data_IF_260161001047
#
_entry.id   IF_260161001047
#
_cell.length_a   1.000
_cell.length_b   1.000
_cell.length_c   1.000
_cell.angle_alpha   90.00
_cell.angle_beta   90.00
_cell.angle_gamma   90.00
#
_symmetry.space_group_name_H-M   'P 1'
#
loop_
_entity.id
_entity.type
_entity.pdbx_description
1 polymer ?
#
# COMPACT_ATOMS: atom_id res chain seq x y z
N UNK A 1 6.04 52.29 38.00
CA UNK A 1 5.64 51.34 36.54
C UNK A 1 4.29 50.45 36.92
N UNK A 2 3.31 50.45 36.64
CA UNK A 2 2.43 50.55 35.52
C UNK A 2 2.82 49.43 34.59
N UNK A 3 1.88 48.25 34.35
CA UNK A 3 0.53 48.11 35.00
C UNK A 3 0.41 46.64 33.45
N UNK A 4 0.17 45.94 33.82
CA UNK A 4 -0.42 44.43 32.69
C UNK A 4 -1.52 45.02 31.77
N UNK A 5 -1.24 44.32 30.65
CA UNK A 5 -1.95 43.32 30.21
C UNK A 5 -1.22 42.11 29.40
N UNK A 6 -1.02 40.88 29.46
CA UNK A 6 -2.01 39.95 29.35
C UNK A 6 -2.63 40.10 28.07
N UNK A 7 -1.97 39.61 26.77
CA UNK A 7 -2.63 39.36 25.18
C UNK A 7 -2.63 37.69 25.38
N UNK A 8 -2.95 36.69 25.13
CA UNK A 8 -3.13 35.67 24.99
C UNK A 8 -2.74 35.44 23.70
N UNK A 9 -2.02 34.65 23.35
CA UNK A 9 -1.77 33.71 21.70
C UNK A 9 -1.56 32.77 22.32
N UNK A 10 -3.13 31.41 21.86
CA UNK A 10 -2.41 30.20 22.54
C UNK A 10 -1.92 29.46 21.66
N UNK A 11 -0.46 29.63 21.34
CA UNK A 11 0.25 28.46 20.68
C UNK A 11 0.07 27.25 21.45
N UNK A 12 -0.70 26.48 20.17
CA UNK A 12 -1.42 25.10 20.62
C UNK A 12 -0.26 24.49 21.17
N UNK A 13 -0.41 23.48 21.98
CA UNK A 13 0.04 22.51 22.33
C UNK A 13 -0.26 21.49 20.92
N UNK A 14 0.43 21.38 20.09
CA UNK A 14 0.55 19.98 18.89
C UNK A 14 1.02 18.91 19.79
N UNK A 15 0.72 18.73 20.94
CA UNK A 15 0.92 17.27 21.82
C UNK A 15 0.11 16.52 20.91
N UNK A 16 -0.02 16.70 19.80
CA UNK A 16 -0.74 15.66 18.21
C UNK A 16 0.05 14.00 17.90
N UNK A 17 -0.25 13.07 18.78
CA UNK A 17 0.86 11.92 17.91
C UNK A 17 -0.10 11.97 16.97
N UNK A 18 0.65 12.05 15.52
CA UNK A 18 -0.04 12.07 14.49
C UNK A 18 0.54 10.44 13.70
N UNK A 19 -0.74 9.74 13.38
CA UNK A 19 -0.95 8.06 13.06
C UNK A 19 -0.76 8.09 11.33
N UNK A 20 -1.55 9.33 11.00
CA UNK A 20 -1.04 9.11 9.24
C UNK A 20 -1.60 10.96 9.02
N UNK A 21 -0.69 11.83 8.07
CA UNK A 21 -0.92 12.51 7.31
C UNK A 21 -0.11 12.65 6.30
N UNK A 22 -1.17 12.91 4.99
CA UNK A 22 -1.20 12.99 3.47
C UNK A 22 -0.59 14.12 3.01
N UNK A 23 0.62 14.15 3.51
CA UNK A 23 1.18 15.18 3.11
C UNK A 23 1.43 15.83 1.57
N UNK A 24 1.26 15.12 0.92
CA UNK A 24 1.34 15.56 -0.91
C UNK A 24 0.40 14.05 -1.45
N UNK A 25 -0.55 14.29 -1.80
CA UNK A 25 -1.38 13.44 -2.95
C UNK A 25 -0.40 12.92 -4.26
N UNK A 26 -0.42 12.14 -4.94
CA UNK A 26 0.62 11.60 -5.64
C UNK A 26 0.42 12.43 -6.85
N UNK A 27 1.62 12.77 -7.28
CA UNK A 27 1.91 13.85 -8.28
C UNK A 27 3.11 14.28 -9.04
N UNK A 28 3.33 14.14 -10.69
CA UNK A 28 4.42 14.43 -11.09
C UNK A 28 5.15 15.71 -11.00
N UNK A 29 4.99 16.65 -10.06
CA UNK A 29 5.59 17.62 -9.53
C UNK A 29 6.67 17.77 -8.90
N UNK A 30 7.93 17.15 -9.33
CA UNK A 30 8.99 16.76 -8.72
C UNK A 30 9.40 17.92 -7.50
N UNK A 31 9.36 19.22 -8.14
CA UNK A 31 9.87 20.53 -7.12
C UNK A 31 9.23 20.73 -5.90
N UNK A 32 7.26 20.17 -6.14
CA UNK A 32 6.71 20.00 -4.45
C UNK A 32 6.32 18.93 -3.97
N UNK A 33 7.16 18.11 -4.63
CA UNK A 33 7.65 16.90 -3.59
C UNK A 33 8.88 17.06 -3.01
N UNK A 34 10.23 17.63 -3.65
CA UNK A 34 11.18 17.80 -2.77
C UNK A 34 11.16 19.20 -1.66
N UNK A 35 10.43 20.11 -2.10
CA UNK A 35 10.05 20.91 -1.10
C UNK A 35 9.27 20.29 -0.29
N UNK A 36 8.55 19.41 -0.76
CA UNK A 36 7.45 18.55 0.75
C UNK A 36 8.29 17.98 1.95
N UNK A 37 9.46 16.90 1.72
CA UNK A 37 10.46 15.93 1.88
C UNK A 37 10.87 17.16 2.59
N UNK A 38 12.07 18.05 2.42
CA UNK A 38 13.09 18.95 2.76
C UNK A 38 11.98 19.77 3.93
N UNK A 39 10.82 19.89 4.05
CA UNK A 39 10.12 20.27 5.27
C UNK A 39 9.46 19.26 6.42
N UNK A 40 9.41 18.29 6.23
CA UNK A 40 8.84 17.22 7.12
C UNK A 40 9.33 17.65 8.48
N UNK A 41 7.91 17.21 9.57
CA UNK A 41 8.60 17.30 10.86
C UNK A 41 8.38 16.00 11.66
N UNK A 42 9.40 16.11 12.22
CA UNK A 42 9.28 14.58 13.35
C UNK A 42 8.66 14.53 14.07
N UNK A 43 7.83 13.58 14.45
CA UNK A 43 6.45 13.59 15.70
C UNK A 43 7.48 12.13 16.61
N UNK A 44 6.72 12.16 17.53
CA UNK A 44 7.51 11.26 18.69
C UNK A 44 6.01 10.37 19.20
N UNK A 45 5.99 9.27 19.36
CA UNK A 45 5.33 8.44 20.01
C UNK A 45 5.58 8.04 21.44
N UNK A 46 4.61 7.73 22.77
CA UNK A 46 4.55 7.44 24.08
C UNK A 46 5.78 5.80 24.52
N UNK A 47 5.23 5.12 23.23
CA UNK A 47 6.10 3.97 23.46
C UNK A 47 6.98 3.31 22.04
N UNK A 48 7.46 2.17 21.55
CA UNK A 48 8.19 1.93 20.69
C UNK A 48 7.45 1.43 19.41
N UNK A 49 6.37 0.71 19.69
CA UNK A 49 5.79 0.06 18.14
C UNK A 49 5.18 2.14 18.10
N UNK A 50 4.86 1.30 16.54
CA UNK A 50 4.25 2.68 15.64
C UNK A 50 3.19 2.73 15.05
N UNK A 51 1.99 3.48 14.13
CA UNK A 51 0.99 3.63 13.28
C UNK A 51 1.21 2.75 12.20
N UNK A 52 2.36 2.26 11.57
CA UNK A 52 1.90 1.73 10.37
C UNK A 52 1.08 0.50 9.66
N UNK A 53 0.30 0.15 10.27
CA UNK A 53 -0.74 -0.63 9.72
C UNK A 53 -1.62 0.45 9.21
N UNK A 54 -2.57 1.44 10.19
CA UNK A 54 -2.84 2.63 9.88
C UNK A 54 -2.82 3.39 8.99
N UNK A 55 -1.64 3.52 9.20
CA UNK A 55 -0.73 4.25 7.68
C UNK A 55 -0.95 3.79 6.58
N UNK A 56 -0.43 2.71 6.26
CA UNK A 56 -0.59 1.93 5.40
C UNK A 56 -2.09 2.01 4.55
N UNK A 57 -3.21 1.64 5.46
CA UNK A 57 -4.65 1.53 5.32
C UNK A 57 -4.97 2.75 4.44
N UNK A 58 -4.90 4.00 5.26
CA UNK A 58 -4.96 5.69 4.93
C UNK A 58 -4.28 5.67 3.88
N UNK A 59 -3.13 5.27 3.68
CA UNK A 59 -2.24 5.63 2.10
C UNK A 59 -3.11 4.82 0.64
N UNK A 60 -3.84 3.39 1.30
CA UNK A 60 -4.52 2.86 0.22
C UNK A 60 -5.82 3.60 -0.17
N UNK A 61 -7.03 3.79 1.27
CA UNK A 61 -8.35 3.82 1.21
C UNK A 61 -8.58 5.28 0.49
N UNK A 62 -7.73 6.00 2.01
CA UNK A 62 -7.88 7.34 2.03
C UNK A 62 -9.33 8.16 3.02
N UNK A 63 -9.67 6.93 3.63
CA UNK A 63 -11.80 7.14 4.11
C UNK A 63 -11.26 7.26 5.51
N UNK A 64 -10.40 8.08 6.48
CA UNK A 64 -10.20 8.28 7.15
C UNK A 64 -10.63 7.57 8.56
N UNK A 65 -10.45 8.10 10.00
CA UNK A 65 -10.95 6.96 10.99
C UNK A 65 -11.75 8.00 12.05
N UNK A 66 -12.78 7.91 12.24
CA UNK A 66 -13.59 9.50 12.86
C UNK A 66 -13.41 8.02 14.43
N UNK A 67 -12.82 8.50 15.44
CA UNK A 67 -12.76 8.30 16.92
C UNK A 67 -13.66 8.57 17.93
N UNK A 68 -14.09 7.90 18.25
CA UNK A 68 -15.57 8.50 19.19
C UNK A 68 -15.04 8.21 20.45
N UNK A 69 -15.22 9.30 21.99
CA UNK A 69 -14.66 9.49 23.20
C UNK A 69 -13.19 9.25 23.33
N UNK A 70 -12.49 8.89 24.17
CA UNK A 70 -11.52 9.07 24.68
C UNK A 70 -10.26 9.07 23.70
N UNK A 71 -10.29 9.18 22.46
CA UNK A 71 -9.49 9.25 21.65
C UNK A 71 -9.70 10.13 20.20
N UNK A 72 -11.26 11.06 20.50
CA UNK A 72 -11.17 12.22 19.59
C UNK A 72 -10.20 12.98 19.03
N UNK A 73 -8.99 13.18 19.80
CA UNK A 73 -8.25 14.08 19.00
C UNK A 73 -7.44 12.97 18.01
N UNK A 74 -7.58 11.62 18.04
CA UNK A 74 -6.79 10.35 17.12
C UNK A 74 -8.04 10.55 15.83
N UNK A 75 -8.66 11.38 15.67
CA UNK A 75 -9.38 11.56 14.31
C UNK A 75 -8.37 11.76 12.99
N UNK A 76 -8.53 10.99 11.92
CA UNK A 76 -8.10 11.21 10.69
C UNK A 76 -9.12 11.66 9.73
N UNK A 77 -9.25 12.41 9.01
CA UNK A 77 -9.38 12.73 7.73
C UNK A 77 -9.59 12.44 6.68
N UNK A 78 -10.58 12.18 6.17
CA UNK A 78 -10.67 11.79 5.13
C UNK A 78 -9.87 12.38 4.10
N UNK A 79 -9.04 11.50 2.94
CA UNK A 79 -8.04 12.34 2.24
C UNK A 79 -8.30 11.46 0.69
N UNK A 80 -7.59 12.19 -0.50
CA UNK A 80 -7.43 11.59 -1.66
C UNK A 80 -6.05 10.82 -2.19
N UNK A 81 -5.83 10.05 -1.96
CA UNK A 81 -4.04 9.17 -2.25
C UNK A 81 -3.45 9.19 -3.76
N UNK A 82 -4.46 9.59 -5.01
CA UNK A 82 -4.20 9.60 -5.74
C UNK A 82 -4.08 8.73 -6.65
N UNK A 83 -4.43 6.98 -6.31
CA UNK A 83 -4.03 6.49 -7.41
C UNK A 83 -5.14 6.40 -8.24
N UNK A 84 -4.53 5.85 -9.67
CA UNK A 84 -4.90 6.42 -10.58
C UNK A 84 -4.81 5.66 -11.75
N UNK A 85 -5.67 5.04 -12.45
CA UNK A 85 -5.97 4.65 -13.65
C UNK A 85 -4.50 4.31 -15.10
N UNK A 86 -4.27 2.76 -15.27
CA UNK A 86 -3.42 2.70 -16.28
C UNK A 86 -1.90 2.77 -15.63
N UNK A 87 -1.42 2.44 -14.25
CA UNK A 87 -0.44 2.55 -13.78
C UNK A 87 -0.51 1.81 -12.95
N UNK A 88 1.33 1.32 -12.62
CA UNK A 88 1.57 0.48 -11.37
C UNK A 88 1.03 1.17 -10.33
N UNK A 89 0.44 0.61 -9.22
CA UNK A 89 0.56 1.06 -7.95
C UNK A 89 1.17 0.48 -6.68
N UNK A 90 2.83 1.39 -6.30
CA UNK A 90 3.33 1.40 -5.54
C UNK A 90 3.52 1.91 -4.15
N UNK A 91 3.49 1.34 -2.95
CA UNK A 91 3.46 2.34 -1.85
C UNK A 91 4.68 1.41 -1.21
N UNK A 92 5.58 2.31 -0.65
CA UNK A 92 6.96 2.25 -0.04
C UNK A 92 6.76 2.75 1.29
N UNK A 93 6.86 1.87 2.11
CA UNK A 93 6.75 2.11 3.88
C UNK A 93 8.80 1.80 4.26
N UNK A 94 8.49 3.00 4.79
CA UNK A 94 10.05 3.36 5.40
C UNK A 94 9.90 3.05 6.97
N UNK A 95 10.49 2.44 8.47
CA UNK A 95 10.54 2.38 9.22
C UNK A 95 11.66 1.86 10.07
N UNK A 96 11.76 1.82 11.25
CA UNK A 96 12.75 1.21 12.10
C UNK A 96 11.76 0.51 13.32
N UNK A 97 10.59 0.33 13.22
CA UNK A 97 9.97 0.03 14.75
C UNK A 97 9.33 -1.22 14.37
N UNK A 98 8.66 -1.39 15.34
CA UNK A 98 7.79 -2.67 15.15
C UNK A 98 6.19 -2.40 15.06
N UNK A 99 5.25 -2.84 14.69
CA UNK A 99 3.73 -1.91 14.13
C UNK A 99 3.18 -2.32 15.80
N UNK A 100 2.11 -1.53 15.90
CA UNK A 100 0.94 -1.56 16.83
C UNK A 100 -0.18 -2.49 15.94
N UNK A 101 -0.90 -2.90 17.07
CA UNK A 101 -2.03 -4.05 16.36
C UNK A 101 -3.01 -3.61 17.86
N UNK A 102 -4.48 -3.36 16.74
CA UNK A 102 -5.69 -3.54 17.34
C UNK A 102 -5.32 -4.38 19.01
N UNK A 103 -6.05 -3.84 19.67
CA UNK A 103 -6.04 -4.74 20.96
C UNK A 103 -4.58 -4.21 21.88
N UNK A 104 -3.97 -3.83 21.35
CA UNK A 104 -2.47 -2.97 22.24
C UNK A 104 -2.81 -2.34 23.32
N UNK A 105 -1.97 -2.19 24.15
CA UNK A 105 -2.36 -1.28 25.23
C UNK A 105 -1.40 -0.30 25.60
N UNK A 106 -1.30 0.96 25.81
CA UNK A 106 -0.47 1.96 26.48
C UNK A 106 -0.27 1.78 27.93
N UNK A 107 1.05 1.51 27.92
CA UNK A 107 1.23 1.58 29.70
C UNK A 107 0.46 1.73 31.10
N UNK A 108 -0.62 2.96 30.83
CA UNK A 108 -1.24 3.62 31.37
C UNK A 108 -2.41 2.73 31.71
N UNK A 109 -2.58 1.72 30.68
CA UNK A 109 -3.81 1.20 30.18
C UNK A 109 -4.34 1.61 28.99
N UNK A 110 -4.57 2.82 28.59
CA UNK A 110 -4.85 3.31 27.45
C UNK A 110 -4.82 2.37 26.02
N UNK A 111 -5.85 2.08 25.56
CA UNK A 111 -5.91 1.14 24.43
C UNK A 111 -5.50 2.02 22.95
N UNK A 112 -4.75 1.31 22.15
CA UNK A 112 -4.52 1.82 20.87
C UNK A 112 -5.72 2.03 20.60
N UNK A 113 -6.17 3.56 19.56
CA UNK A 113 -7.25 3.72 19.08
C UNK A 113 -7.81 3.27 17.70
N UNK A 114 -6.90 2.43 16.52
CA UNK A 114 -6.74 2.66 15.66
C UNK A 114 -7.23 0.72 14.77
N UNK A 115 -8.09 0.80 14.10
CA UNK A 115 -8.59 -0.65 14.08
C UNK A 115 -8.00 -1.50 12.59
N UNK A 116 -6.70 -0.75 11.81
CA UNK A 116 -6.48 -1.56 11.02
C UNK A 116 -5.39 -2.19 11.87
N UNK A 117 -5.63 -3.84 10.98
CA UNK A 117 -4.95 -5.20 11.39
C UNK A 117 -4.30 -4.79 9.61
N UNK A 118 -3.40 -6.53 9.72
CA UNK A 118 -2.44 -6.93 8.37
C UNK A 118 -3.76 -7.06 7.36
N UNK A 119 -4.84 -7.71 8.21
CA UNK A 119 -5.72 -8.47 7.00
C UNK A 119 -7.06 -6.98 6.19
N UNK A 120 -6.76 -5.98 7.01
CA UNK A 120 -7.74 -4.77 6.26
C UNK A 120 -6.52 -4.35 5.24
N UNK A 121 -5.39 -4.52 5.56
CA UNK A 121 -4.09 -3.76 4.62
C UNK A 121 -4.23 -4.16 3.40
N UNK A 122 -4.39 -5.88 3.54
CA UNK A 122 -4.57 -6.85 2.53
C UNK A 122 -5.89 -6.44 1.66
N UNK A 123 -6.23 -6.57 2.39
CA UNK A 123 -7.90 -6.58 1.31
C UNK A 123 -7.99 -4.96 0.59
N UNK A 124 -7.67 -3.84 1.33
CA UNK A 124 -7.12 -2.54 0.42
C UNK A 124 -6.69 -2.68 -0.24
N UNK A 125 -5.18 -3.57 -0.08
CA UNK A 125 -3.94 -3.41 -1.30
C UNK A 125 -4.69 -4.46 -2.55
N UNK A 126 -5.10 -5.46 -2.55
CA UNK A 126 -5.74 -6.13 -3.52
C UNK A 126 -7.31 -5.45 -4.15
N UNK A 127 -8.03 -4.76 -3.37
CA UNK A 127 -8.83 -4.51 -3.99
C UNK A 127 -8.46 -3.20 -5.21
N UNK A 128 -7.44 -2.13 -4.60
CA UNK A 128 -6.59 -1.34 -5.23
C UNK A 128 -5.47 -1.58 -6.01
N UNK A 129 -5.44 -2.75 -5.77
CA UNK A 129 -4.19 -3.71 -6.98
C UNK A 129 -2.69 -2.46 -6.22
N UNK A 130 -2.17 -2.42 -5.26
CA UNK A 130 -1.58 -1.58 -4.64
C UNK A 130 -0.50 -2.60 -4.09
N UNK A 131 0.88 -2.95 -4.77
CA UNK A 131 1.73 -3.49 -4.48
C UNK A 131 2.36 -3.06 -3.19
N UNK A 132 2.95 -3.23 -1.85
CA UNK A 132 3.50 -2.68 -0.78
C UNK A 132 4.70 -3.51 -0.61
N UNK A 133 5.78 -2.61 -0.49
CA UNK A 133 7.16 -2.74 -0.20
C UNK A 133 7.55 -2.34 0.93
N UNK A 134 8.71 -2.45 1.73
CA UNK A 134 9.31 -2.01 3.44
C UNK A 134 10.67 -1.78 2.89
N UNK A 135 10.99 -0.72 3.18
CA UNK A 135 12.74 0.21 3.77
C UNK A 135 12.53 -0.37 5.11
N UNK A 136 13.45 -1.44 5.72
CA UNK A 136 13.70 -1.57 7.32
C UNK A 136 15.12 -1.56 7.60
N UNK A 137 14.54 -0.39 8.68
CA UNK A 137 16.64 -0.48 9.38
C UNK A 137 16.36 -1.68 10.30
N UNK A 138 15.42 -1.99 11.00
CA UNK A 138 15.67 -3.17 12.08
C UNK A 138 15.00 -2.63 13.40
N UNK A 139 14.76 -2.99 14.17
CA UNK A 139 14.39 -2.65 15.54
C UNK A 139 15.07 -3.97 16.38
N UNK A 140 16.17 -3.81 16.74
CA UNK A 140 16.72 -4.68 17.93
C UNK A 140 17.87 -4.04 19.13
N UNK A 141 17.77 -3.90 19.77
CA UNK A 141 18.68 -3.35 21.13
C UNK A 141 19.98 -4.55 21.03
N UNK A 142 20.37 -5.48 20.38
CA UNK A 142 21.38 -5.89 20.14
C UNK A 142 22.41 -5.29 18.42
N UNK A 143 22.92 -4.07 18.79
CA UNK A 143 22.94 -3.66 17.80
C UNK A 143 24.30 -3.51 17.18
N UNK A 144 24.90 -4.54 16.39
CA UNK A 144 25.78 -4.89 16.03
C UNK A 144 25.30 -4.28 14.03
N UNK A 145 24.57 -3.75 13.89
CA UNK A 145 24.62 -2.98 12.57
C UNK A 145 24.40 -4.01 11.28
N UNK A 146 24.25 -5.34 11.26
CA UNK A 146 23.57 -6.25 10.21
C UNK A 146 22.70 -7.04 10.51
N UNK A 147 21.16 -6.18 10.25
CA UNK A 147 19.94 -6.83 10.18
C UNK A 147 19.59 -7.13 8.66
N UNK A 148 19.12 -8.48 8.32
CA UNK A 148 19.07 -9.03 7.05
C UNK A 148 17.65 -9.30 7.41
N UNK A 149 16.96 -9.07 6.18
CA UNK A 149 15.12 -9.67 5.85
C UNK A 149 14.94 -10.83 6.62
N UNK A 150 15.71 -11.92 6.61
CA UNK A 150 15.26 -13.17 7.12
C UNK A 150 14.68 -12.78 8.82
N UNK A 151 16.13 -11.93 9.37
CA UNK A 151 15.99 -11.19 10.63
C UNK A 151 14.57 -10.01 11.04
N UNK A 152 14.06 -9.49 10.26
CA UNK A 152 13.21 -8.79 9.81
C UNK A 152 11.51 -9.51 9.84
N UNK A 153 11.67 -10.27 8.87
CA UNK A 153 10.59 -11.57 9.12
C UNK A 153 10.12 -12.49 10.16
N UNK A 154 11.26 -12.42 11.17
CA UNK A 154 11.34 -12.73 12.79
C UNK A 154 10.65 -11.68 13.77
N UNK A 155 11.27 -10.41 13.54
CA UNK A 155 10.90 -9.70 14.22
C UNK A 155 9.71 -8.95 14.46
N UNK A 156 8.99 -8.80 13.12
CA UNK A 156 7.79 -7.92 12.89
C UNK A 156 7.47 -8.75 11.24
N UNK A 157 6.79 -10.04 11.35
CA UNK A 157 6.39 -10.94 10.53
C UNK A 157 5.20 -10.48 9.55
N UNK A 158 4.62 -9.48 9.67
CA UNK A 158 3.90 -8.52 9.19
C UNK A 158 4.36 -7.81 7.88
N UNK A 159 5.45 -7.39 7.80
CA UNK A 159 6.58 -7.15 7.10
C UNK A 159 6.35 -8.32 5.60
N UNK A 160 6.85 -9.27 5.93
CA UNK A 160 7.18 -10.45 5.17
C UNK A 160 5.56 -10.80 4.57
N UNK A 161 4.30 -10.79 5.50
CA UNK A 161 3.56 -11.47 5.23
C UNK A 161 2.75 -10.56 4.15
N UNK A 162 2.64 -8.99 4.53
CA UNK A 162 1.93 -7.97 3.38
C UNK A 162 2.77 -7.86 2.29
N UNK A 163 4.02 -7.77 2.22
CA UNK A 163 5.05 -7.73 0.78
C UNK A 163 4.64 -9.14 0.23
N UNK A 164 4.87 -10.20 0.77
CA UNK A 164 4.80 -11.08 -0.34
C UNK A 164 3.29 -11.31 -0.74
N UNK A 165 2.57 -11.40 0.32
CA UNK A 165 1.04 -10.89 -0.52
C UNK A 165 0.60 -10.09 -1.92
N UNK A 166 1.47 -8.72 -1.56
CA UNK A 166 0.82 -7.67 -2.67
C UNK A 166 2.29 -7.54 -3.31
N UNK A 167 2.88 -8.99 -3.50
CA UNK A 167 3.87 -8.67 -4.90
C UNK A 167 5.09 -7.11 -4.53
N UNK A 168 5.34 -7.05 -3.05
CA UNK A 168 6.14 -6.28 -2.47
C UNK A 168 7.68 -6.56 -1.97
N UNK A 169 8.48 -6.01 -2.00
CA UNK A 169 9.83 -6.03 -1.39
C UNK A 169 10.02 -6.22 0.05
N UNK A 170 10.50 -6.54 1.04
CA UNK A 170 11.31 -6.06 1.66
C UNK A 170 13.16 -5.69 1.89
N UNK A 171 13.15 -4.75 1.70
CA UNK A 171 14.77 -4.41 1.77
C UNK A 171 15.27 -3.68 3.16
N UNK A 172 16.77 -4.05 3.50
CA UNK A 172 17.47 -3.66 4.66
C UNK A 172 17.86 -2.36 4.70
N UNK A 173 17.18 -1.76 5.44
CA UNK A 173 17.85 -0.05 5.95
C UNK A 173 19.20 0.15 6.74
N UNK A 174 19.98 0.99 6.55
CA UNK A 174 20.74 1.41 7.93
C UNK A 174 20.09 2.80 8.47
N UNK A 175 20.55 2.57 9.97
CA UNK A 175 19.55 3.70 10.35
C UNK A 175 19.46 5.16 10.19
N UNK A 176 20.50 5.80 9.36
CA UNK A 176 20.24 6.87 8.91
C UNK A 176 19.97 7.12 7.49
N UNK A 177 19.53 5.76 6.93
CA UNK A 177 18.53 5.81 5.64
C UNK A 177 19.64 6.13 4.30
N UNK A 178 20.97 6.37 4.55
CA UNK A 178 21.80 6.56 3.91
C UNK A 178 21.34 6.12 2.50
N UNK A 179 20.88 4.76 1.73
CA UNK A 179 21.06 3.89 0.69
C UNK A 179 19.40 3.95 0.26
N UNK A 180 18.58 4.90 0.85
CA UNK A 180 17.16 5.10 0.35
C UNK A 180 17.04 5.19 -1.01
N UNK A 181 17.39 5.84 -1.47
CA UNK A 181 17.49 6.30 -3.17
C UNK A 181 17.84 5.02 -3.72
N UNK A 182 19.35 4.37 -3.33
CA UNK A 182 19.54 2.92 -4.20
C UNK A 182 18.48 1.58 -4.07
N UNK A 183 17.69 2.07 -2.72
CA UNK A 183 16.90 1.34 -2.61
C UNK A 183 15.40 1.00 -3.02
N UNK A 184 15.30 2.23 -3.14
CA UNK A 184 14.07 2.77 -4.12
C UNK A 184 14.31 2.58 -5.36
N UNK A 185 15.58 2.66 -6.19
CA UNK A 185 15.62 2.47 -7.51
C UNK A 185 15.45 0.84 -7.23
N UNK A 186 16.25 -0.50 -6.86
CA UNK A 186 16.18 -0.83 -7.02
C UNK A 186 14.92 -2.29 -6.44
N UNK A 187 13.64 -1.61 -6.02
CA UNK A 187 12.54 -1.96 -5.84
C UNK A 187 11.62 -1.62 -7.15
N UNK A 188 12.06 0.24 -7.67
CA UNK A 188 11.63 0.22 -8.85
C UNK A 188 12.33 -1.15 -10.36
N UNK A 189 12.87 -1.14 -10.02
CA UNK A 189 13.85 -2.54 -11.08
C UNK A 189 12.97 -3.77 -11.14
N UNK A 190 13.61 -4.18 -9.65
CA UNK A 190 12.14 -5.42 -9.26
C UNK A 190 10.99 -5.34 -9.95
N UNK A 191 9.92 -4.41 -9.28
CA UNK A 191 8.97 -4.33 -9.74
C UNK A 191 8.62 -4.16 -11.49
N UNK A 192 9.46 -3.39 -12.66
CA UNK A 192 9.52 -3.71 -13.56
C UNK A 192 10.26 -4.97 -14.49
N UNK A 193 11.32 -5.27 -13.86
CA UNK A 193 11.95 -6.48 -14.19
C UNK A 193 11.71 -7.73 -14.15
N UNK A 194 10.83 -8.11 -12.93
CA UNK A 194 10.44 -9.20 -13.16
C UNK A 194 9.04 -9.24 -12.33
N UNK A 195 8.07 -8.30 -13.31
CA UNK A 195 6.57 -8.56 -12.89
C UNK A 195 6.07 -9.74 -13.14
N UNK A 196 5.16 -9.69 -12.16
CA UNK A 196 3.77 -10.57 -12.44
C UNK A 196 2.58 -10.06 -13.35
N UNK A 197 2.30 -10.69 -14.30
CA UNK A 197 1.22 -10.05 -14.87
C UNK A 197 0.22 -11.11 -15.54
N UNK A 198 -1.35 -10.76 -15.04
CA UNK A 198 -2.83 -11.40 -14.68
C UNK A 198 -3.02 -10.98 -16.28
N UNK A 199 -4.44 -11.94 -16.35
CA UNK A 199 -5.48 -11.45 -17.26
C UNK A 199 -6.73 -11.92 -16.45
N UNK A 200 -7.75 -11.40 -15.87
CA UNK A 200 -8.62 -11.39 -15.28
C UNK A 200 -9.94 -11.04 -16.35
N UNK A 201 -10.59 -12.40 -16.21
CA UNK A 201 -11.68 -11.48 -16.75
C UNK A 201 -13.00 -10.77 -15.49
N UNK A 202 -13.50 -9.55 -15.98
CA UNK A 202 -14.37 -8.65 -15.95
C UNK A 202 -15.46 -8.55 -16.46
N UNK A 203 -16.93 -9.14 -15.52
CA UNK A 203 -18.35 -9.07 -16.02
C UNK A 203 -18.70 -10.47 -17.30
N UNK A 204 -17.80 -11.00 -16.99
CA UNK A 204 -18.46 -12.76 -17.47
C UNK A 204 -19.58 -13.12 -16.19
N UNK A 205 -20.76 -12.56 -17.04
CA UNK A 205 -22.20 -13.04 -16.54
C UNK A 205 -22.68 -14.22 -16.61
N UNK A 206 -22.13 -14.56 -17.92
CA UNK A 206 -22.46 -16.33 -18.24
C UNK A 206 -21.59 -17.63 -18.09
N UNK A 207 -20.62 -16.96 -17.40
CA UNK A 207 -20.02 -17.62 -17.06
C UNK A 207 -19.31 -18.79 -18.64
N UNK A 208 -18.92 -17.70 -19.58
CA UNK A 208 -18.54 -18.31 -20.79
C UNK A 208 -16.72 -18.46 -21.04
N UNK A 209 -16.21 -17.95 -20.20
CA UNK A 209 -14.49 -18.26 -20.41
C UNK A 209 -14.94 -19.31 -19.49
N UNK A 210 -14.17 -20.10 -20.32
CA UNK A 210 -13.90 -22.03 -19.82
C UNK A 210 -11.95 -22.04 -19.40
N UNK A 211 -11.66 -21.44 -19.77
CA UNK A 211 -9.98 -21.30 -18.91
C UNK A 211 -9.16 -19.90 -19.77
N UNK A 212 -8.15 -19.77 -18.85
CA UNK A 212 -7.10 -18.49 -19.11
C UNK A 212 -6.21 -19.59 -19.40
N UNK A 213 -5.07 -19.32 -20.28
CA UNK A 213 -3.91 -20.25 -20.11
C UNK A 213 -2.70 -19.43 -20.74
N UNK A 214 -1.70 -18.84 -20.31
CA UNK A 214 -1.32 -19.11 -18.46
C UNK A 214 -2.36 -18.12 -17.60
N UNK A 215 -2.82 -18.36 -16.64
CA UNK A 215 -3.82 -17.74 -16.09
C UNK A 215 -2.83 -16.18 -15.08
N UNK A 216 -1.94 -16.71 -15.15
CA UNK A 216 -0.78 -15.56 -14.68
C UNK A 216 0.90 -16.24 -14.91
N UNK A 217 1.55 -14.96 -15.53
CA UNK A 217 2.70 -14.83 -15.85
C UNK A 217 3.40 -14.23 -14.84
N UNK A 218 4.90 -14.72 -14.42
CA UNK A 218 5.54 -14.37 -13.65
C UNK A 218 6.64 -14.09 -14.37
N UNK A 219 8.15 -13.34 -14.19
CA UNK A 219 9.88 -13.28 -14.76
C UNK A 219 9.28 -12.50 -15.64
N UNK A 220 8.29 -11.50 -16.06
CA UNK A 220 8.28 -10.53 -17.21
C UNK A 220 8.77 -9.22 -16.99
N UNK A 221 10.09 -9.33 -17.43
CA UNK A 221 10.79 -8.03 -17.89
C UNK A 221 9.53 -7.18 -18.82
N UNK A 222 9.36 -6.01 -17.80
CA UNK A 222 8.80 -4.75 -18.60
C UNK A 222 9.52 -4.17 -19.43
N UNK A 223 10.41 -3.57 -19.39
CA UNK A 223 11.73 -3.08 -20.15
C UNK A 223 12.13 -3.71 -21.25
N UNK A 224 11.17 -5.12 -21.51
CA UNK A 224 11.69 -5.49 -22.79
C UNK A 224 10.31 -5.48 -23.68
N UNK A 225 10.89 -5.91 -25.05
CA UNK A 225 10.06 -5.99 -26.19
C UNK A 225 9.13 -7.26 -26.45
N UNK A 226 9.52 -8.21 -25.57
CA UNK A 226 9.37 -8.92 -25.82
C UNK A 226 7.69 -9.27 -25.80
N UNK A 227 6.99 -10.35 -26.26
CA UNK A 227 5.53 -10.61 -26.12
C UNK A 227 5.21 -11.50 -25.51
N UNK A 228 4.04 -11.39 -24.44
CA UNK A 228 3.61 -12.54 -23.92
C UNK A 228 2.56 -12.89 -24.34
N UNK A 229 1.81 -14.31 -24.08
CA UNK A 229 0.77 -14.43 -24.72
C UNK A 229 -0.02 -15.26 -23.66
N UNK A 230 -1.50 -14.93 -24.20
CA UNK A 230 -2.62 -16.05 -22.93
C UNK A 230 -3.71 -16.43 -23.96
N UNK A 231 -3.68 -17.52 -23.73
CA UNK A 231 -4.62 -18.09 -24.57
C UNK A 231 -5.92 -18.23 -24.02
N UNK A 232 -7.50 -17.76 -24.33
CA UNK A 232 -8.55 -17.85 -23.85
C UNK A 232 -9.31 -18.59 -24.46
N UNK A 233 -10.19 -19.43 -23.83
CA UNK A 233 -11.15 -20.89 -23.92
C UNK A 233 -12.77 -20.35 -23.89
N UNK A 234 -13.46 -20.58 -24.52
CA UNK A 234 -14.66 -19.88 -24.51
C UNK A 234 -15.08 -21.22 -24.50
N UNK A 235 -16.74 -21.47 -23.19
CA UNK A 235 -17.51 -22.96 -23.61
C UNK A 235 -18.99 -21.93 -23.33
N UNK A 236 -19.84 -22.15 -24.00
CA UNK A 236 -21.27 -21.92 -23.28
C UNK A 236 -21.48 -23.10 -22.14
N UNK A 237 -22.01 -22.47 -21.08
CA UNK A 237 -22.22 -23.56 -20.13
C UNK A 237 -23.46 -24.45 -20.55
N UNK A 238 -23.57 -25.74 -19.83
CA UNK A 238 -24.85 -26.99 -20.13
C UNK A 238 -26.11 -26.36 -20.10
N UNK A 239 -27.05 -25.89 -20.44
CA UNK A 239 -28.25 -25.69 -19.85
C UNK A 239 -28.55 -24.33 -20.32
N UNK A 240 -27.36 -23.10 -20.39
CA UNK A 240 -27.45 -21.82 -20.47
C UNK A 240 -28.11 -21.33 -21.10
N UNK A 241 -29.12 -20.40 -21.45
CA UNK A 241 -29.55 -19.74 -22.94
C UNK A 241 -29.08 -18.46 -22.48
N UNK A 242 -27.95 -18.63 -23.51
CA UNK A 242 -27.47 -17.07 -24.16
C UNK A 242 -27.96 -16.19 -24.86
N UNK A 243 -27.90 -15.31 -24.54
CA UNK A 243 -28.30 -14.25 -25.37
C UNK A 243 -27.55 -14.28 -26.93
N UNK A 244 -27.99 -13.40 -27.73
CA UNK A 244 -27.56 -13.31 -29.35
C UNK A 244 -25.85 -13.02 -29.36
N UNK A 245 -25.21 -12.04 -27.99
CA UNK A 245 -24.29 -11.42 -27.66
C UNK A 245 -23.82 -11.27 -26.76
N UNK A 246 -22.50 -11.46 -25.98
CA UNK A 246 -21.79 -11.21 -24.91
C UNK A 246 -20.96 -9.75 -24.90
N UNK A 247 -20.97 -8.98 -23.82
CA UNK A 247 -19.97 -8.37 -24.01
C UNK A 247 -18.98 -7.98 -22.52
N UNK A 248 -18.01 -8.38 -22.11
CA UNK A 248 -17.17 -8.24 -21.01
C UNK A 248 -15.88 -7.77 -21.51
N UNK A 249 -15.11 -7.78 -20.46
CA UNK A 249 -13.69 -7.35 -20.23
C UNK A 249 -12.53 -8.29 -19.83
N UNK A 250 -11.29 -8.30 -20.86
CA UNK A 250 -10.17 -8.77 -19.88
C UNK A 250 -9.39 -7.97 -19.66
N UNK A 251 -9.12 -8.00 -18.21
CA UNK A 251 -8.66 -6.94 -17.64
C UNK A 251 -7.17 -7.28 -17.33
N UNK A 252 -5.94 -6.51 -17.76
CA UNK A 252 -4.46 -6.77 -17.57
C UNK A 252 -4.05 -6.41 -16.41
N UNK A 253 -3.69 -6.87 -15.41
CA UNK A 253 -3.09 -6.76 -14.08
C UNK A 253 -1.90 -6.62 -14.27
N UNK A 254 -1.13 -5.78 -13.36
CA UNK A 254 0.20 -5.95 -13.16
C UNK A 254 0.66 -5.49 -11.93
N UNK A 255 1.64 -6.48 -11.37
CA UNK A 255 1.64 -6.65 -9.48
C UNK A 255 0.08 -5.99 -9.26
N UNK A 256 -0.67 -6.53 -9.46
CA UNK A 256 -2.06 -6.40 -8.99
C UNK A 256 -3.01 -5.22 -9.70
N UNK A 257 -1.70 -4.33 -10.26
CA UNK A 257 -2.54 -2.96 -10.32
C UNK A 257 -3.44 -3.10 -11.74
N UNK A 258 -4.29 -2.78 -11.88
CA UNK A 258 -5.07 -2.79 -13.61
C UNK A 258 -4.47 -1.66 -14.29
N UNK A 259 -3.73 -2.17 -15.62
CA UNK A 259 -3.51 -1.27 -16.63
C UNK A 259 -4.09 -1.13 -17.83
N UNK A 260 -5.15 -2.19 -17.88
CA UNK A 260 -5.70 -2.14 -19.30
C UNK A 260 -6.66 -3.09 -19.19
N UNK A 261 -7.44 -2.95 -20.49
CA UNK A 261 -8.89 -3.46 -20.25
C UNK A 261 -9.16 -3.45 -21.84
N UNK A 262 -9.24 -5.01 -22.08
CA UNK A 262 -9.52 -6.00 -23.45
C UNK A 262 -11.02 -5.51 -23.90
N UNK A 263 -11.83 -5.40 -24.58
CA UNK A 263 -12.97 -5.34 -24.64
C UNK A 263 -13.24 -6.72 -25.58
N UNK A 264 -13.92 -7.40 -24.96
CA UNK A 264 -14.36 -8.36 -25.71
C UNK A 264 -16.17 -8.51 -26.37
N UNK A 265 -16.45 -8.94 -27.24
CA UNK A 265 -17.86 -8.98 -27.88
C UNK A 265 -17.23 -10.52 -29.07
N UNK A 266 -18.37 -11.41 -28.18
CA UNK A 266 -18.85 -12.82 -28.47
C UNK A 266 -20.02 -12.50 -29.26
N UNK A 267 -20.16 -13.28 -30.68
CA UNK A 267 -21.42 -13.14 -30.94
C UNK A 267 -22.00 -14.24 -31.25
N UNK A 268 -23.19 -14.50 -30.63
CA UNK A 268 -23.49 -16.36 -31.03
C UNK A 268 -24.54 -16.70 -31.61
N UNK A 269 -24.27 -17.51 -32.50
CA UNK A 269 -24.61 -18.30 -33.80
C UNK A 269 -25.46 -19.70 -33.65
#
# INVERSE_FOLDING_TARGET
MWGVPQEVIPFLKLTQNIVHYLELPLTSNFTVFAEKVDNLTIYSGSDYPESQLEAMYQAITGEGVTCNGTCENATINATIPGWGDGRIHLLVVSTDAAFHRPADTGYDGTPYPYPANVTDVLEAANETGVSISFLFAGYDYDWDGNVTVNDIYQTEPATGEIANATHGIVYTMSSNSSEIVEALESLANATVGDATVELVPVGDTYGIIASISPSVLTGIDLTSTDKVNFTVTFTAPAGTSLPSSIDFYLVVKIEGSEIYRIPVHVVIS
#
